data_IF_182840647283
#
_entry.id   IF_182840647283
#
_cell.length_a   1.000
_cell.length_b   1.000
_cell.length_c   1.000
_cell.angle_alpha   90.00
_cell.angle_beta   90.00
_cell.angle_gamma   90.00
#
_symmetry.space_group_name_H-M   'P 1'
#
loop_
_entity.id
_entity.type
_entity.pdbx_description
1 polymer ?
#
# COMPACT_ATOMS: atom_id res chain seq x y z
N UNK A 1 35.07 -21.93 -5.42
CA UNK A 1 33.31 -21.50 -5.06
C UNK A 1 33.31 -19.85 -5.95
N UNK A 2 32.68 -20.02 -6.95
CA UNK A 2 32.42 -18.43 -7.09
C UNK A 2 32.11 -17.58 -5.72
N UNK A 3 32.54 -16.54 -5.92
CA UNK A 3 32.63 -14.89 -4.99
C UNK A 3 31.23 -14.32 -5.51
N UNK A 4 30.53 -14.85 -6.27
CA UNK A 4 29.53 -13.66 -6.85
C UNK A 4 28.21 -13.44 -5.79
N UNK A 5 27.88 -12.86 -5.50
CA UNK A 5 26.56 -12.42 -5.37
C UNK A 5 25.80 -12.72 -5.18
N UNK A 6 24.69 -13.31 -4.42
CA UNK A 6 23.48 -14.16 -5.09
C UNK A 6 22.38 -14.19 -3.78
N UNK A 7 21.12 -14.18 -4.08
CA UNK A 7 19.98 -14.06 -3.51
C UNK A 7 19.68 -15.20 -2.45
N UNK A 8 20.11 -15.15 -1.33
CA UNK A 8 19.55 -16.31 -0.53
C UNK A 8 17.86 -16.71 0.00
N UNK A 9 17.00 -15.41 -0.09
CA UNK A 9 15.78 -15.34 0.45
C UNK A 9 14.96 -14.35 -0.36
N UNK A 10 13.76 -14.07 -0.54
CA UNK A 10 13.04 -12.67 -0.68
C UNK A 10 12.05 -12.99 0.56
N UNK A 11 11.85 -11.83 1.30
CA UNK A 11 10.35 -11.81 2.35
C UNK A 11 9.57 -10.87 1.79
N UNK A 12 8.76 -10.82 2.07
CA UNK A 12 6.90 -9.54 1.45
C UNK A 12 6.70 -9.51 2.50
N UNK A 13 6.25 -8.61 2.85
CA UNK A 13 4.77 -8.24 3.73
C UNK A 13 3.67 -7.16 3.10
N UNK A 14 2.73 -7.21 2.91
CA UNK A 14 1.58 -6.40 2.80
C UNK A 14 0.56 -6.01 3.88
N UNK A 15 -0.40 -4.68 4.09
CA UNK A 15 -0.84 -4.54 4.91
C UNK A 15 -2.25 -5.41 4.92
N UNK A 16 -2.83 -5.40 5.55
CA UNK A 16 -4.20 -6.67 6.02
C UNK A 16 -5.31 -6.20 4.77
N UNK A 17 -6.09 -4.58 5.22
CA UNK A 17 -6.75 -4.42 4.62
C UNK A 17 -6.63 -4.19 3.07
N UNK A 18 -7.39 -4.84 2.15
CA UNK A 18 -7.49 -4.67 0.92
C UNK A 18 -8.83 -3.92 0.44
N UNK A 19 -8.15 -3.05 -0.19
CA UNK A 19 -9.08 -2.33 -1.64
C UNK A 19 -9.39 -3.11 -2.66
N UNK A 20 -10.66 -3.56 -2.87
CA UNK A 20 -10.74 -4.29 -4.61
C UNK A 20 -11.14 -3.26 -5.18
N UNK A 21 -10.88 -3.28 -6.59
CA UNK A 21 -11.20 -2.97 -7.79
C UNK A 21 -12.48 -2.26 -7.22
N UNK A 22 -13.68 -2.56 -7.29
CA UNK A 22 -14.94 -2.38 -7.01
C UNK A 22 -14.48 -1.55 -6.14
N UNK A 23 -14.35 -1.20 -4.46
CA UNK A 23 -14.27 -0.84 -3.99
C UNK A 23 -13.76 0.68 -4.02
N UNK A 24 -11.96 0.76 -4.92
CA UNK A 24 -11.26 1.72 -5.38
C UNK A 24 -12.44 2.40 -6.55
N UNK A 25 -12.85 1.81 -6.88
CA UNK A 25 -13.45 2.37 -7.87
C UNK A 25 -14.93 3.29 -7.44
N UNK A 26 -15.35 2.79 -6.02
CA UNK A 26 -16.45 3.35 -5.54
C UNK A 26 -15.92 5.10 -4.66
N UNK A 27 -14.57 4.56 -3.78
CA UNK A 27 -13.63 5.65 -3.03
C UNK A 27 -13.24 6.61 -4.55
N UNK A 28 -13.55 6.55 -5.43
CA UNK A 28 -12.86 7.16 -6.59
C UNK A 28 -13.98 8.11 -7.19
N UNK A 29 -15.30 7.60 -7.20
CA UNK A 29 -16.23 8.56 -7.99
C UNK A 29 -17.06 9.50 -6.53
N UNK A 30 -16.36 8.90 -5.39
CA UNK A 30 -16.94 9.78 -4.16
C UNK A 30 -15.87 11.33 -4.01
N UNK A 31 -14.54 10.94 -4.27
CA UNK A 31 -13.36 12.11 -4.04
C UNK A 31 -13.55 12.72 -5.33
N UNK A 32 -13.74 12.51 -6.50
CA UNK A 32 -13.51 12.92 -7.91
C UNK A 32 -15.21 12.78 -8.84
N UNK A 33 -16.03 14.08 -8.22
CA UNK A 33 -17.27 13.83 -9.08
C UNK A 33 -17.01 14.64 -10.35
N UNK A 34 -15.92 15.49 -10.58
CA UNK A 34 -15.89 16.12 -11.54
C UNK A 34 -14.95 15.32 -13.12
N UNK A 35 -14.31 14.01 -12.58
CA UNK A 35 -14.46 13.04 -13.67
C UNK A 35 -15.47 12.01 -13.98
N UNK A 36 -15.54 11.67 -15.48
CA UNK A 36 -16.58 11.31 -16.38
C UNK A 36 -16.22 9.76 -15.90
N UNK A 37 -17.72 9.19 -15.03
CA UNK A 37 -17.98 7.96 -14.74
C UNK A 37 -17.72 6.64 -15.48
N UNK A 38 -17.17 7.06 -16.66
CA UNK A 38 -17.80 5.88 -17.73
C UNK A 38 -15.82 5.59 -17.87
N UNK A 39 -15.55 6.92 -17.98
CA UNK A 39 -14.10 6.95 -18.30
C UNK A 39 -13.08 6.30 -17.05
N UNK A 40 -13.97 6.76 -15.42
CA UNK A 40 -12.99 6.26 -14.48
C UNK A 40 -12.82 5.15 -14.40
N UNK A 41 -14.56 4.19 -14.77
CA UNK A 41 -14.98 2.74 -14.58
C UNK A 41 -14.26 2.30 -15.47
N UNK A 42 -14.23 2.46 -16.98
CA UNK A 42 -12.90 1.95 -17.82
C UNK A 42 -11.66 1.95 -17.35
N UNK A 43 -11.51 2.41 -17.00
CA UNK A 43 -9.73 2.90 -16.07
C UNK A 43 -10.25 1.38 -14.94
N UNK A 44 -10.61 1.41 -13.68
CA UNK A 44 -10.64 0.58 -13.17
C UNK A 44 -10.56 -0.67 -13.76
N UNK A 45 -12.08 -1.26 -14.62
CA UNK A 45 -11.69 -2.59 -15.20
C UNK A 45 -10.41 -2.73 -15.93
N UNK A 46 -9.97 -2.23 -17.47
CA UNK A 46 -8.40 -2.80 -18.11
C UNK A 46 -7.46 -2.32 -16.84
N UNK A 47 -7.31 -2.01 -15.84
CA UNK A 47 -5.92 -1.65 -15.30
C UNK A 47 -5.01 -2.62 -14.73
N UNK A 48 -5.72 -4.02 -14.75
CA UNK A 48 -5.05 -5.41 -14.63
C UNK A 48 -4.79 -5.64 -12.48
N UNK A 49 -5.47 -4.46 -12.19
CA UNK A 49 -5.54 -4.59 -10.69
C UNK A 49 -6.89 -5.41 -9.85
N UNK A 50 -6.87 -6.46 -9.33
CA UNK A 50 -7.59 -7.23 -8.83
C UNK A 50 -8.17 -6.71 -7.44
N UNK A 51 -6.59 -5.94 -6.36
CA UNK A 51 -6.67 -5.52 -5.16
C UNK A 51 -5.56 -4.92 -4.79
N UNK A 52 -5.41 -4.19 -4.33
CA UNK A 52 -4.31 -3.05 -3.44
C UNK A 52 -4.29 -3.83 -1.97
N UNK A 53 -2.92 -3.68 -0.92
CA UNK A 53 -3.38 -2.98 0.14
C UNK A 53 -3.11 -1.98 0.75
N UNK A 54 -4.01 -1.69 1.78
CA UNK A 54 -3.60 -0.47 2.56
C UNK A 54 -3.48 -0.23 3.57
N UNK A 55 -2.93 0.10 3.99
CA UNK A 55 -2.59 0.23 5.69
C UNK A 55 -3.80 1.27 6.37
N UNK A 56 -4.57 2.01 5.76
CA UNK A 56 -6.19 2.24 6.37
C UNK A 56 -6.86 1.58 5.85
N UNK A 57 -8.25 1.30 5.99
CA UNK A 57 -9.71 1.24 5.95
C UNK A 57 -10.00 1.88 5.28
N UNK A 58 -11.48 2.16 5.22
CA UNK A 58 -12.17 3.05 4.08
C UNK A 58 -12.34 4.49 5.14
N UNK A 59 -12.77 4.05 6.09
CA UNK A 59 -12.70 5.48 7.51
C UNK A 59 -11.50 6.16 7.75
N UNK A 60 -10.21 5.82 7.89
CA UNK A 60 -8.76 6.17 7.68
C UNK A 60 -8.44 6.43 6.66
N UNK A 61 -8.78 6.15 5.65
CA UNK A 61 -8.77 6.67 4.02
C UNK A 61 -9.49 8.53 4.03
N UNK A 62 -10.96 8.36 4.37
CA UNK A 62 -11.46 9.57 4.30
C UNK A 62 -10.83 10.55 5.12
N UNK A 63 -10.32 10.07 6.18
CA UNK A 63 -10.28 11.27 7.39
C UNK A 63 -8.52 11.59 6.87
N UNK A 64 -7.74 10.65 6.83
CA UNK A 64 -6.69 11.08 6.48
C UNK A 64 -5.47 11.02 5.25
N UNK A 65 -6.47 10.64 4.24
CA UNK A 65 -5.94 10.77 2.87
C UNK A 65 -6.47 11.54 1.31
N UNK A 66 -7.84 11.07 1.72
CA UNK A 66 -8.51 11.22 0.34
C UNK A 66 -9.20 12.97 0.64
N UNK A 67 -9.06 13.26 -0.63
CA UNK A 67 -9.72 14.61 -0.44
C UNK A 67 -10.60 14.64 -1.53
N UNK A 68 -11.48 15.38 -0.67
CA UNK A 68 -12.99 15.46 -1.26
C UNK A 68 -13.41 16.95 -1.84
N UNK A 69 -14.13 17.32 -2.54
CA UNK A 69 -14.20 18.29 -4.16
C UNK A 69 -13.90 19.61 -3.06
N UNK A 70 -13.34 19.85 -3.41
CA UNK A 70 -13.09 21.93 -2.37
C UNK A 70 -11.94 21.85 -1.06
N UNK A 71 -11.60 20.46 -1.09
CA UNK A 71 -10.23 20.35 0.08
C UNK A 71 -9.04 20.37 -0.31
N UNK A 72 -8.14 20.76 0.75
CA UNK A 72 -6.91 20.51 0.24
C UNK A 72 -6.43 19.14 0.79
N UNK A 73 -6.94 18.04 1.41
CA UNK A 73 -6.38 17.22 2.28
C UNK A 73 -6.05 17.30 3.29
N UNK A 74 -5.62 16.21 4.01
CA UNK A 74 -4.56 16.20 5.03
C UNK A 74 -2.83 16.70 4.76
N UNK A 75 -2.28 17.74 5.15
CA UNK A 75 -1.00 17.81 5.35
C UNK A 75 0.37 16.86 4.49
N UNK A 76 1.27 17.44 4.15
CA UNK A 76 2.25 16.21 4.30
C UNK A 76 2.70 15.37 5.40
N UNK A 77 2.76 16.63 6.17
CA UNK A 77 2.86 16.39 7.74
C UNK A 77 2.23 15.44 8.72
N UNK A 78 0.98 15.40 8.00
CA UNK A 78 -0.22 14.92 8.84
C UNK A 78 -0.07 13.36 8.16
N UNK A 79 0.18 12.83 7.10
CA UNK A 79 0.53 11.67 5.76
C UNK A 79 1.76 11.02 6.15
N UNK A 80 2.71 11.71 7.35
CA UNK A 80 4.15 11.27 7.51
C UNK A 80 4.01 10.29 8.91
N UNK A 81 2.94 11.20 9.65
CA UNK A 81 2.56 10.56 10.93
C UNK A 81 2.45 8.91 10.97
N UNK A 82 1.37 9.09 10.03
CA UNK A 82 0.91 7.68 9.72
C UNK A 82 1.63 6.46 9.24
N UNK A 83 2.77 7.09 8.23
CA UNK A 83 3.42 6.53 7.19
C UNK A 83 3.84 5.92 8.33
N UNK A 84 5.56 6.63 8.77
CA UNK A 84 6.50 5.73 9.28
C UNK A 84 6.36 4.49 10.29
N UNK A 85 5.35 4.89 10.97
CA UNK A 85 5.35 3.21 11.88
C UNK A 85 4.79 2.20 11.03
N UNK A 86 4.07 2.71 10.20
CA UNK A 86 3.28 0.99 9.33
C UNK A 86 4.54 0.50 8.48
N UNK A 87 5.19 1.67 7.60
CA UNK A 87 6.16 1.06 7.22
C UNK A 87 7.45 0.27 7.92
N UNK A 88 8.03 0.84 9.47
CA UNK A 88 8.93 0.12 10.27
C UNK A 88 8.39 -0.90 10.51
N UNK A 89 7.07 -1.17 10.62
CA UNK A 89 6.11 -2.83 11.05
C UNK A 89 6.27 -3.40 9.85
N UNK A 90 6.25 -3.60 8.75
CA UNK A 90 5.58 -3.88 6.73
C UNK A 90 7.33 -4.37 6.72
N UNK A 91 8.42 -3.56 6.59
CA UNK A 91 9.41 -3.69 6.65
C UNK A 91 10.21 -4.71 8.04
N UNK A 92 10.00 -4.51 8.97
CA UNK A 92 10.04 -5.77 10.03
C UNK A 92 9.65 -6.99 9.53
N UNK A 93 8.91 -7.05 9.58
CA UNK A 93 7.89 -7.89 9.18
C UNK A 93 8.35 -9.07 7.63
N UNK A 94 8.51 -8.11 6.50
CA UNK A 94 9.24 -8.86 5.25
C UNK A 94 10.99 -9.19 5.64
N UNK A 95 11.39 -8.62 6.34
CA UNK A 95 12.62 -8.90 6.89
C UNK A 95 12.60 -10.16 7.97
N UNK A 96 12.14 -10.31 8.44
CA UNK A 96 11.79 -10.95 9.55
C UNK A 96 11.42 -12.73 8.57
N UNK A 97 10.59 -12.51 7.51
CA UNK A 97 9.98 -13.59 6.59
C UNK A 97 11.65 -14.14 5.65
N UNK A 98 12.53 -12.97 5.69
CA UNK A 98 13.59 -13.51 4.58
C UNK A 98 14.51 -14.14 5.78
N UNK A 99 15.28 -13.87 6.47
CA UNK A 99 15.77 -14.33 7.93
C UNK A 99 15.25 -15.23 7.78
N UNK A 100 13.94 -16.03 8.16
CA UNK A 100 13.30 -17.39 8.54
C UNK A 100 13.67 -18.15 7.31
N UNK A 101 13.71 -18.14 5.85
CA UNK A 101 13.40 -18.70 4.83
C UNK A 101 15.41 -18.65 4.29
N UNK A 102 15.91 -17.55 5.01
CA UNK A 102 17.41 -17.84 4.51
C UNK A 102 18.19 -18.88 5.60
N UNK A 103 17.48 -18.88 6.75
CA UNK A 103 18.39 -19.67 8.18
C UNK A 103 19.45 -18.70 8.66
N UNK A 104 19.59 -17.50 7.91
CA UNK A 104 20.29 -16.36 8.95
C UNK A 104 19.97 -16.01 9.94
N UNK A 105 20.69 -15.63 11.22
CA UNK A 105 20.34 -14.64 11.89
C UNK A 105 20.63 -13.18 11.80
N UNK A 106 19.87 -12.36 12.39
CA UNK A 106 19.96 -10.51 12.50
C UNK A 106 21.79 -9.98 12.81
N UNK A 107 22.08 -11.19 13.73
CA UNK A 107 23.70 -10.86 14.11
C UNK A 107 24.92 -11.40 12.89
N UNK A 108 24.38 -11.75 11.66
CA UNK A 108 25.28 -12.23 10.38
C UNK A 108 25.29 -11.41 9.18
N UNK A 109 24.65 -10.01 9.21
CA UNK A 109 23.86 -8.75 8.68
C UNK A 109 24.43 -7.74 9.39
#
# INVERSE_FOLDING_TARGET
MSLDPCILAIGTAAPDFKVSRALGYELALDCSPSLPEDKLRHLYDECGVTSRGSIFDVAGMRDSILEGPGGHGATTEARLSHFMPNAIELGSAAADRAFHESGCTPRQV
#
